data_IF_714016658841
#
_entry.id   IF_714016658841
#
_cell.length_a   1.000
_cell.length_b   1.000
_cell.length_c   1.000
_cell.angle_alpha   90.00
_cell.angle_beta   90.00
_cell.angle_gamma   90.00
#
_symmetry.space_group_name_H-M   'P 1'
#
loop_
_entity.id
_entity.type
_entity.pdbx_description
1 polymer ?
#
# COMPACT_ATOMS: atom_id res chain seq x y z
N UNK A 1 28.72 28.96 -17.75
CA UNK A 1 28.70 27.66 -17.52
C UNK A 1 29.44 26.69 -17.05
N UNK A 2 30.41 26.39 -18.18
CA UNK A 2 31.95 25.65 -17.88
C UNK A 2 32.86 26.33 -16.88
N UNK A 3 32.64 27.98 -17.28
CA UNK A 3 33.61 28.80 -16.65
C UNK A 3 33.69 28.79 -14.95
N UNK A 4 32.30 29.29 -14.64
CA UNK A 4 32.13 28.92 -13.61
C UNK A 4 32.06 28.23 -12.79
N UNK A 5 31.33 26.79 -13.45
CA UNK A 5 31.23 25.37 -12.50
C UNK A 5 32.11 23.94 -13.00
N UNK A 6 32.96 24.80 -13.87
CA UNK A 6 34.04 24.17 -14.12
C UNK A 6 33.14 22.32 -14.79
N UNK A 7 33.97 21.62 -14.10
CA UNK A 7 33.81 20.19 -14.35
C UNK A 7 31.97 19.87 -14.27
N UNK A 8 31.60 20.30 -13.29
CA UNK A 8 30.13 20.09 -12.52
C UNK A 8 29.34 20.36 -13.44
N UNK A 9 29.65 21.46 -14.66
CA UNK A 9 28.37 22.10 -15.87
C UNK A 9 27.65 20.69 -16.24
N UNK A 10 26.42 21.25 -16.48
CA UNK A 10 25.72 20.26 -17.27
C UNK A 10 25.77 20.16 -18.99
N UNK A 11 25.77 18.93 -19.36
CA UNK A 11 25.77 18.51 -20.86
C UNK A 11 24.84 19.63 -21.50
N UNK A 12 25.53 20.27 -22.40
CA UNK A 12 24.86 21.49 -23.84
C UNK A 12 23.68 21.11 -24.05
N UNK A 13 23.27 19.71 -24.20
CA UNK A 13 22.23 19.18 -24.41
C UNK A 13 20.82 19.27 -23.64
N UNK A 14 21.32 18.93 -22.20
CA UNK A 14 20.52 19.10 -20.95
C UNK A 14 20.15 20.41 -20.85
N UNK A 15 20.86 21.66 -21.06
CA UNK A 15 21.20 22.71 -21.02
C UNK A 15 20.09 23.55 -21.86
N UNK A 16 20.04 22.80 -22.98
CA UNK A 16 18.91 23.75 -24.22
C UNK A 16 17.59 22.94 -24.36
N UNK A 17 17.49 21.72 -23.51
CA UNK A 17 16.20 21.05 -23.20
C UNK A 17 15.45 21.74 -22.07
N UNK A 18 16.59 22.06 -21.25
CA UNK A 18 15.66 22.92 -20.06
C UNK A 18 15.00 24.38 -20.75
N UNK A 19 15.94 25.04 -21.93
CA UNK A 19 15.65 26.04 -21.95
C UNK A 19 14.34 25.88 -23.01
N UNK A 20 14.38 24.81 -23.71
CA UNK A 20 12.73 24.30 -24.95
C UNK A 20 11.61 24.69 -23.98
N UNK A 21 12.01 23.69 -22.47
CA UNK A 21 10.80 23.67 -21.85
C UNK A 21 10.33 24.77 -20.80
N UNK A 22 10.84 25.76 -20.84
CA UNK A 22 11.02 27.28 -20.42
C UNK A 22 10.07 28.10 -21.29
N UNK A 23 10.50 27.87 -22.82
CA UNK A 23 10.12 28.40 -23.64
C UNK A 23 8.12 28.24 -23.75
N UNK A 24 8.26 27.13 -23.61
CA UNK A 24 7.11 26.09 -23.74
C UNK A 24 6.12 26.47 -21.82
N UNK A 25 7.20 27.17 -21.03
CA UNK A 25 6.36 28.04 -20.27
C UNK A 25 6.19 26.90 -18.62
N UNK A 26 7.10 25.86 -18.87
CA UNK A 26 7.36 25.39 -17.76
C UNK A 26 7.88 26.19 -16.65
N UNK A 27 7.45 26.58 -15.90
CA UNK A 27 8.36 27.43 -14.50
C UNK A 27 8.63 26.76 -13.35
N UNK A 28 8.03 24.86 -13.40
CA UNK A 28 8.47 24.23 -11.86
C UNK A 28 9.67 23.46 -12.66
N UNK A 29 10.79 23.89 -11.75
CA UNK A 29 12.37 23.52 -11.54
C UNK A 29 11.96 22.14 -11.13
N UNK A 30 11.42 21.67 -10.61
CA UNK A 30 11.15 19.92 -9.89
C UNK A 30 11.20 19.00 -11.04
N UNK A 31 11.52 17.92 -10.56
CA UNK A 31 11.63 17.20 -11.24
C UNK A 31 10.12 16.39 -11.12
N UNK A 32 9.38 16.40 -12.71
CA UNK A 32 8.13 15.45 -12.92
C UNK A 32 7.83 14.21 -12.38
N UNK A 33 7.03 13.38 -11.62
CA UNK A 33 6.75 12.45 -11.79
C UNK A 33 7.23 11.41 -12.32
N UNK A 34 8.25 10.51 -12.13
CA UNK A 34 8.92 10.01 -13.11
C UNK A 34 7.34 8.99 -13.55
N UNK A 35 7.43 8.29 -14.45
CA UNK A 35 6.39 7.06 -14.92
C UNK A 35 7.26 5.67 -13.84
N UNK A 36 6.97 4.90 -12.56
CA UNK A 36 7.12 4.23 -12.21
C UNK A 36 6.54 2.78 -12.88
N UNK A 37 7.35 1.57 -12.50
CA UNK A 37 6.88 0.30 -12.53
C UNK A 37 5.86 0.06 -11.82
N UNK A 38 5.36 0.68 -10.86
CA UNK A 38 4.35 0.73 -9.45
C UNK A 38 3.35 -0.03 -10.68
N UNK A 39 2.40 0.73 -11.19
CA UNK A 39 1.39 1.02 -11.75
C UNK A 39 1.22 -0.22 -13.04
N UNK A 40 1.88 -0.72 -13.33
CA UNK A 40 2.12 -2.18 -14.20
C UNK A 40 1.63 -3.57 -13.15
N UNK A 41 2.18 -3.68 -12.36
CA UNK A 41 2.14 -5.23 -11.33
C UNK A 41 1.23 -4.98 -10.56
N UNK A 42 0.41 -3.79 -10.27
CA UNK A 42 -0.85 -3.70 -9.03
C UNK A 42 -1.88 -3.44 -9.60
N UNK A 43 -2.30 -4.32 -10.37
CA UNK A 43 -3.93 -3.96 -10.86
C UNK A 43 -5.05 -4.19 -9.92
N UNK A 44 -6.35 -3.54 -10.24
CA UNK A 44 -7.46 -3.61 -9.28
C UNK A 44 -7.67 -5.14 -9.07
N UNK A 45 -7.27 -6.19 -10.09
CA UNK A 45 -7.77 -7.76 -9.97
C UNK A 45 -6.66 -8.09 -9.47
N UNK A 46 -5.34 -7.60 -9.40
CA UNK A 46 -4.48 -8.26 -7.90
C UNK A 46 -4.49 -8.00 -6.75
N UNK A 47 -5.17 -6.24 -6.49
CA UNK A 47 -5.32 -6.06 -5.28
C UNK A 47 -6.56 -6.71 -4.27
N UNK A 48 -7.88 -6.97 -5.11
CA UNK A 48 -8.74 -8.07 -4.67
C UNK A 48 -8.22 -9.22 -4.37
N UNK A 49 -7.71 -9.82 -5.21
CA UNK A 49 -7.49 -11.58 -4.86
C UNK A 49 -6.32 -11.81 -3.65
N UNK A 50 -5.52 -10.82 -3.28
CA UNK A 50 -4.63 -10.50 -1.95
C UNK A 50 -5.59 -10.35 -1.15
N UNK A 51 -6.53 -9.47 -1.22
CA UNK A 51 -7.33 -8.75 -0.11
C UNK A 51 -8.59 -10.32 0.49
N UNK A 52 -8.72 -11.55 -0.14
CA UNK A 52 -9.32 -12.34 -0.06
C UNK A 52 -8.32 -13.22 0.57
N UNK A 53 -7.29 -13.24 0.47
CA UNK A 53 -6.45 -14.10 0.79
C UNK A 53 -5.29 -13.58 2.24
N UNK A 54 -5.97 -12.41 2.77
CA UNK A 54 -5.35 -11.86 3.95
C UNK A 54 -4.50 -12.39 5.19
N UNK A 55 -5.75 -13.55 5.51
CA UNK A 55 -5.69 -14.06 6.55
C UNK A 55 -3.74 -15.25 6.64
N UNK A 56 -3.81 -15.60 5.41
CA UNK A 56 -2.61 -16.02 4.68
C UNK A 56 -1.45 -15.24 4.93
N UNK A 57 -0.05 -15.97 4.81
CA UNK A 57 0.82 -15.57 5.20
C UNK A 57 1.53 -14.88 3.59
N UNK A 58 2.41 -13.77 3.74
CA UNK A 58 2.53 -13.19 2.89
C UNK A 58 3.40 -14.04 1.23
N UNK A 59 4.19 -15.16 2.02
CA UNK A 59 4.78 -16.24 1.49
C UNK A 59 3.43 -17.19 0.37
N UNK A 60 2.85 -17.37 1.07
CA UNK A 60 2.02 -18.10 0.19
C UNK A 60 0.78 -17.30 -0.52
N UNK A 61 0.60 -15.72 -0.23
CA UNK A 61 -0.06 -15.03 -1.34
C UNK A 61 0.60 -15.01 -2.33
N UNK A 62 2.15 -14.92 -2.23
CA UNK A 62 3.18 -14.93 -3.19
C UNK A 62 3.10 -16.12 -4.13
N UNK A 63 2.98 -17.48 -3.72
CA UNK A 63 3.03 -18.61 -4.44
C UNK A 63 1.31 -18.82 -5.25
N UNK A 64 0.34 -18.23 -4.31
CA UNK A 64 -1.05 -18.63 -5.14
C UNK A 64 -1.29 -17.40 -6.26
N UNK A 65 -0.71 -16.05 -6.18
CA UNK A 65 -1.01 -15.08 -7.04
C UNK A 65 0.42 -15.01 -8.05
N UNK A 66 1.09 -15.95 -8.20
CA UNK A 66 2.73 -16.08 -8.56
C UNK A 66 3.31 -14.43 -8.53
N UNK A 67 3.28 -13.67 -7.50
CA UNK A 67 3.42 -12.42 -7.57
C UNK A 67 4.88 -12.24 -6.94
N UNK A 68 5.88 -11.34 -6.65
CA UNK A 68 7.35 -11.20 -6.00
C UNK A 68 6.30 -10.83 -4.56
N UNK A 69 6.92 -11.34 -2.80
CA UNK A 69 6.91 -11.40 -1.99
C UNK A 69 6.94 -9.60 -1.90
N UNK A 70 8.13 -8.77 -2.44
CA UNK A 70 7.77 -7.22 -2.22
C UNK A 70 6.86 -6.70 -2.48
N UNK A 71 6.06 -6.84 -3.85
CA UNK A 71 4.52 -6.88 -4.76
C UNK A 71 3.66 -7.15 -3.24
N UNK A 72 3.06 -8.45 -2.67
CA UNK A 72 2.27 -8.24 -1.78
C UNK A 72 2.45 -7.62 -0.84
N UNK A 73 3.64 -7.50 -0.30
CA UNK A 73 3.94 -6.41 1.07
C UNK A 73 3.43 -5.31 1.01
N UNK A 74 3.88 -4.53 -0.37
CA UNK A 74 3.38 -3.17 -0.92
C UNK A 74 1.81 -3.17 -1.14
N UNK A 75 1.14 -4.39 -1.61
CA UNK A 75 -0.50 -4.16 -1.79
C UNK A 75 -0.83 -3.99 -0.29
N UNK A 76 -0.74 -4.79 1.01
CA UNK A 76 -1.27 -4.98 1.68
C UNK A 76 -0.56 -3.85 2.66
N UNK A 77 0.31 -2.99 2.30
CA UNK A 77 0.33 -1.66 3.39
C UNK A 77 0.24 -0.40 3.07
N UNK A 78 0.55 -0.55 1.32
CA UNK A 78 0.30 0.71 1.01
C UNK A 78 -1.21 1.09 -0.18
N UNK A 79 -1.27 -0.13 -0.51
CA UNK A 79 -3.01 -0.42 -1.22
C UNK A 79 -3.94 -0.51 -0.62
N UNK A 80 -3.94 -1.40 -0.07
CA UNK A 80 -4.92 -1.97 1.47
C UNK A 80 -4.73 -1.12 2.61
N UNK A 81 -3.76 -0.44 3.11
CA UNK A 81 -3.23 -0.11 4.51
C UNK A 81 -3.13 -1.07 5.88
N UNK A 82 -3.60 -2.41 5.41
CA UNK A 82 -3.19 -3.41 6.49
C UNK A 82 -2.45 -3.48 7.53
N UNK A 83 -2.09 -3.21 8.69
CA UNK A 83 -1.54 -4.13 9.34
C UNK A 83 -1.71 -5.62 10.16
N UNK A 84 0.18 -6.08 10.62
CA UNK A 84 -0.59 -7.40 10.99
C UNK A 84 -0.74 -7.80 12.49
N UNK A 85 -1.93 -8.21 12.67
CA UNK A 85 -2.32 -8.68 14.51
C UNK A 85 -2.24 -9.49 14.43
N UNK A 86 -1.80 -10.06 16.13
CA UNK A 86 -1.95 -11.09 16.67
C UNK A 86 -3.46 -11.78 16.91
N UNK A 87 -3.55 -13.00 16.68
CA UNK A 87 -4.94 -13.48 17.44
C UNK A 87 -5.23 -12.99 18.55
N UNK A 88 -6.08 -12.75 19.24
CA UNK A 88 -6.56 -12.98 20.31
C UNK A 88 -7.31 -13.92 21.29
N UNK A 89 -6.08 -14.47 22.39
CA UNK A 89 -6.82 -15.77 23.06
C UNK A 89 -7.93 -15.74 23.18
N UNK A 90 -9.08 -16.78 23.27
CA UNK A 90 -10.15 -16.58 23.24
C UNK A 90 -10.46 -18.12 24.42
N UNK A 91 -10.89 -17.97 25.87
CA UNK A 91 -10.90 -19.15 26.63
C UNK A 91 -12.13 -20.58 26.32
N UNK A 92 -12.31 -20.05 25.47
CA UNK A 92 -13.81 -20.81 25.21
C UNK A 92 -14.40 -20.70 24.21
N UNK A 93 -14.22 -21.95 23.64
CA UNK A 93 -15.48 -21.75 21.76
C UNK A 93 -16.99 -22.30 22.55
N UNK A 94 -17.74 -21.02 22.05
CA UNK A 94 -19.03 -20.85 22.86
C UNK A 94 -19.76 -21.60 21.56
N UNK A 95 -20.92 -22.27 22.12
CA UNK A 95 -22.21 -22.40 21.35
C UNK A 95 -23.21 -21.63 21.10
N UNK A 96 -24.00 -22.12 20.04
CA UNK A 96 -24.66 -20.76 19.73
C UNK A 96 -25.93 -20.06 20.66
N UNK A 97 -26.34 -21.37 21.37
CA UNK A 97 -26.80 -21.32 22.81
C UNK A 97 -26.14 -20.21 23.94
N UNK A 98 -25.30 -20.54 24.02
CA UNK A 98 -24.33 -20.18 25.03
C UNK A 98 -24.17 -18.68 24.91
N UNK A 99 -23.69 -18.69 23.51
CA UNK A 99 -23.71 -16.58 23.08
C UNK A 99 -24.57 -16.22 23.49
N UNK A 100 -26.40 -16.34 22.97
CA UNK A 100 -27.80 -15.65 22.99
C UNK A 100 -27.64 -15.48 24.70
N UNK A 101 -27.39 -16.53 25.55
CA UNK A 101 -27.63 -16.84 26.91
C UNK A 101 -27.00 -15.43 27.48
N UNK A 102 -25.58 -15.77 27.09
CA UNK A 102 -24.40 -14.59 27.76
C UNK A 102 -25.04 -13.03 26.94
N UNK A 103 -25.56 -13.12 25.83
CA UNK A 103 -25.88 -11.55 25.11
C UNK A 103 -27.60 -11.34 25.96
N UNK A 104 -28.08 -12.08 26.29
CA UNK A 104 -29.40 -11.86 27.28
C UNK A 104 -29.25 -10.90 28.81
N UNK A 105 -28.28 -11.75 29.29
CA UNK A 105 -27.74 -11.45 30.37
C UNK A 105 -27.23 -10.20 30.26
N UNK A 106 -26.50 -10.29 29.40
CA UNK A 106 -25.80 -8.30 29.58
C UNK A 106 -26.64 -7.52 29.22
N UNK A 107 -27.94 -7.31 28.34
CA UNK A 107 -29.06 -6.81 28.06
C UNK A 107 -29.70 -6.44 29.65
N UNK A 108 -29.76 -7.60 30.40
CA UNK A 108 -31.28 -7.14 31.60
C UNK A 108 -30.19 -6.42 32.16
N UNK A 109 -29.15 -6.88 32.28
CA UNK A 109 -28.04 -6.28 33.43
C UNK A 109 -28.04 -4.68 32.98
N UNK A 110 -28.17 -3.85 31.60
CA UNK A 110 -28.31 -2.71 31.20
C UNK A 110 -29.26 -2.08 31.68
N UNK A 111 -30.43 -2.88 32.02
CA UNK A 111 -31.93 -1.73 32.17
C UNK A 111 -32.34 -2.04 33.59
N UNK A 112 -31.40 -2.58 34.54
CA UNK A 112 -31.67 -2.81 36.09
C UNK A 112 -31.20 -1.27 36.25
N UNK A 113 -32.24 -0.87 37.68
CA UNK A 113 -32.21 0.68 38.18
C UNK A 113 -30.77 0.66 38.78
#
# INVERSE_FOLDING_TARGET
>A
MKEVYGGQSLARCTIFRWCQRYEAGRVNIKDLPRPGQEHVVTNSATISAVDELIRLTTREIAVELPISKGTVHHVIHKMLGYGKVCAQWVPKHLSGNQKTARMGIFLTQQFLP
#
